data_IF_146450925017
#
_entry.id   IF_146450925017
#
_cell.length_a   1.000
_cell.length_b   1.000
_cell.length_c   1.000
_cell.angle_alpha   90.00
_cell.angle_beta   90.00
_cell.angle_gamma   90.00
#
_symmetry.space_group_name_H-M   'P 1'
#
loop_
_entity.id
_entity.type
_entity.pdbx_description
1 polymer ?
#
# COMPACT_ATOMS: atom_id res chain seq x y z
N UNK A 1 -6.74 -3.05 25.48
CA UNK A 1 -5.32 -2.50 25.52
C UNK A 1 -5.62 -1.41 26.81
N UNK A 2 -4.18 -0.90 27.41
CA UNK A 2 -4.65 -0.22 28.85
C UNK A 2 -3.90 1.28 27.98
N UNK A 3 -5.47 2.30 28.02
CA UNK A 3 -5.13 3.41 27.25
C UNK A 3 -4.16 4.33 28.09
N UNK A 4 -3.41 3.96 29.42
CA UNK A 4 -2.77 5.05 30.43
C UNK A 4 -1.76 5.65 29.90
N UNK A 5 -1.58 6.87 29.79
CA UNK A 5 -0.45 7.34 29.36
C UNK A 5 0.73 7.12 30.73
N UNK A 6 2.11 6.56 30.28
CA UNK A 6 2.62 6.04 31.78
C UNK A 6 3.32 7.52 32.19
N UNK A 7 2.80 7.42 33.26
CA UNK A 7 3.70 8.37 34.32
C UNK A 7 5.26 7.83 34.82
N UNK A 8 6.24 8.62 34.52
CA UNK A 8 7.51 7.88 34.44
C UNK A 8 7.83 8.24 35.59
N UNK A 9 7.74 7.05 37.01
CA UNK A 9 8.00 7.38 38.26
C UNK A 9 9.20 5.97 38.38
N UNK A 10 9.41 5.15 36.98
CA UNK A 10 10.05 3.96 36.83
C UNK A 10 11.09 3.89 35.95
N UNK A 11 12.07 3.17 36.14
CA UNK A 11 13.38 2.74 35.43
C UNK A 11 12.75 1.69 34.44
N UNK A 12 13.10 1.90 33.35
CA UNK A 12 12.95 0.72 31.97
C UNK A 12 13.16 -1.43 32.98
N UNK A 13 11.93 -1.43 33.07
CA UNK A 13 12.16 -2.92 33.36
C UNK A 13 12.28 -4.06 32.21
N UNK A 14 12.71 -4.86 31.71
CA UNK A 14 13.47 -5.71 30.97
C UNK A 14 13.35 -7.50 31.27
N UNK A 15 12.27 -7.79 31.14
CA UNK A 15 11.95 -9.34 31.39
C UNK A 15 13.00 -9.95 30.15
N UNK A 16 13.58 -10.98 30.79
CA UNK A 16 14.61 -11.80 29.46
C UNK A 16 13.91 -13.43 29.68
N UNK A 17 12.93 -13.40 30.38
CA UNK A 17 12.50 -15.00 30.20
C UNK A 17 12.02 -15.33 28.84
N UNK A 18 12.20 -16.25 28.38
CA UNK A 18 12.29 -16.69 27.23
C UNK A 18 10.97 -17.28 26.52
N UNK A 19 10.40 -17.38 25.72
CA UNK A 19 9.21 -18.02 25.37
C UNK A 19 9.02 -19.55 25.40
N UNK A 20 7.73 -19.91 25.88
CA UNK A 20 7.58 -21.41 26.17
C UNK A 20 8.14 -22.58 25.02
N UNK A 21 8.84 -23.50 25.12
CA UNK A 21 9.08 -24.36 24.25
C UNK A 21 7.67 -24.76 23.18
N UNK A 22 6.64 -24.98 23.82
CA UNK A 22 5.33 -25.51 23.11
C UNK A 22 4.81 -24.31 22.15
N UNK A 23 5.59 -23.06 22.18
CA UNK A 23 4.94 -21.93 21.19
C UNK A 23 6.50 -21.86 20.26
N UNK A 24 5.89 -22.67 18.58
CA UNK A 24 6.76 -22.40 17.48
C UNK A 24 7.30 -20.89 17.58
N UNK A 25 8.63 -20.77 17.91
CA UNK A 25 9.52 -19.25 17.14
C UNK A 25 9.06 -19.10 15.88
N UNK A 26 8.85 -17.51 15.87
CA UNK A 26 8.77 -16.71 14.39
C UNK A 26 9.91 -15.58 14.43
N UNK A 27 10.77 -15.50 13.67
CA UNK A 27 11.26 -14.41 13.11
C UNK A 27 10.44 -13.42 12.83
N UNK A 28 10.39 -12.22 13.66
CA UNK A 28 9.71 -11.01 13.64
C UNK A 28 9.87 -10.47 12.10
N UNK A 29 9.11 -9.20 12.19
CA UNK A 29 8.91 -8.29 11.21
C UNK A 29 10.46 -7.31 11.04
N UNK A 30 11.14 -6.91 11.88
CA UNK A 30 12.56 -6.48 12.00
C UNK A 30 12.44 -4.44 11.05
N UNK A 31 11.35 -4.31 10.67
CA UNK A 31 10.97 -2.80 10.04
C UNK A 31 10.73 -1.78 11.25
N UNK A 32 10.91 -0.79 10.93
CA UNK A 32 11.22 0.85 11.20
C UNK A 32 9.89 0.96 10.96
N UNK A 33 9.16 2.49 11.80
CA UNK A 33 8.00 3.10 11.18
C UNK A 33 7.42 3.29 9.90
N UNK A 34 8.51 4.25 9.43
CA UNK A 34 8.58 4.56 7.97
C UNK A 34 8.24 3.82 7.00
N UNK A 35 9.03 2.74 6.51
CA UNK A 35 9.10 1.45 5.72
C UNK A 35 7.65 0.66 5.93
N UNK A 36 7.57 0.31 7.12
CA UNK A 36 6.30 -0.41 7.57
C UNK A 36 5.09 0.54 7.40
N UNK A 37 4.83 1.88 7.30
CA UNK A 37 3.85 2.59 6.59
C UNK A 37 3.71 2.76 5.53
N UNK A 38 5.17 2.95 4.68
CA UNK A 38 5.27 2.93 3.19
C UNK A 38 4.68 1.26 2.58
N UNK A 39 4.59 0.37 3.47
CA UNK A 39 4.35 -0.88 2.77
C UNK A 39 2.62 -1.06 3.26
N UNK A 40 2.61 -0.60 4.31
CA UNK A 40 1.20 -0.91 4.76
C UNK A 40 -0.30 -1.15 3.63
N UNK A 41 -0.43 -0.48 2.84
CA UNK A 41 -1.15 -1.16 1.75
C UNK A 41 -1.04 -1.87 1.01
N UNK A 42 0.27 -2.48 0.64
CA UNK A 42 0.80 -3.79 0.43
C UNK A 42 0.82 -5.12 0.89
N UNK A 43 0.57 -4.43 2.23
CA UNK A 43 0.80 -5.91 3.28
C UNK A 43 -1.03 -6.01 3.49
N UNK A 44 -2.11 -4.94 3.64
CA UNK A 44 -2.80 -5.23 3.09
C UNK A 44 -3.98 -5.89 2.11
N UNK A 45 -3.34 -5.16 0.62
CA UNK A 45 -3.33 -6.37 -0.33
C UNK A 45 -3.13 -7.32 -0.49
N UNK A 46 -1.84 -8.04 -0.01
CA UNK A 46 -1.76 -9.46 0.33
C UNK A 46 -2.38 -10.38 1.45
N UNK A 47 -2.10 -9.88 2.65
CA UNK A 47 -2.15 -10.17 3.63
C UNK A 47 -3.77 -10.11 4.29
N UNK A 48 -4.57 -9.68 3.72
CA UNK A 48 -6.04 -9.42 3.74
C UNK A 48 -6.73 -10.39 4.68
N UNK A 49 -6.89 -11.41 4.08
CA UNK A 49 -7.52 -12.22 4.84
C UNK A 49 -6.95 -13.25 6.08
N UNK A 50 -5.92 -13.13 5.98
CA UNK A 50 -4.95 -13.47 7.51
C UNK A 50 -4.85 -12.62 8.62
N UNK A 51 -5.15 -11.82 8.21
CA UNK A 51 -5.61 -10.21 8.90
C UNK A 51 -6.73 -10.14 9.01
N UNK A 52 -7.64 -10.43 8.53
CA UNK A 52 -9.26 -10.62 9.02
C UNK A 52 -9.57 -11.50 9.95
N UNK A 53 -8.89 -12.96 9.83
CA UNK A 53 -9.27 -13.92 10.27
C UNK A 53 -8.55 -13.68 11.98
N UNK A 54 -7.27 -13.04 12.08
CA UNK A 54 -6.66 -13.10 13.30
C UNK A 54 -8.03 -12.19 14.09
N UNK A 55 -8.19 -11.05 13.38
CA UNK A 55 -9.60 -10.24 14.19
C UNK A 55 -10.38 -10.86 14.75
N UNK A 56 -11.07 -11.39 13.65
CA UNK A 56 -12.31 -12.38 14.19
C UNK A 56 -11.94 -13.31 15.17
N UNK A 57 -10.78 -13.93 15.36
CA UNK A 57 -10.32 -14.79 16.68
C UNK A 57 -10.11 -14.11 17.83
N UNK A 58 -9.70 -12.60 17.63
CA UNK A 58 -9.89 -12.09 18.89
C UNK A 58 -11.58 -11.46 19.11
N UNK A 59 -11.75 -11.41 18.65
CA UNK A 59 -13.64 -10.87 18.63
C UNK A 59 -14.34 -12.17 19.20
N UNK A 60 -13.73 -13.59 18.75
CA UNK A 60 -14.77 -14.57 19.20
C UNK A 60 -14.30 -15.05 20.89
N UNK A 61 -13.11 -14.80 21.19
CA UNK A 61 -12.63 -15.22 21.91
C UNK A 61 -12.08 -13.95 23.19
N UNK A 62 -12.94 -13.36 23.52
CA UNK A 62 -12.46 -12.09 24.57
C UNK A 62 -11.85 -12.36 26.08
N UNK A 63 -11.13 -11.77 26.07
CA UNK A 63 -10.22 -12.23 27.15
C UNK A 63 -9.16 -13.28 26.60
N UNK A 64 -9.36 -14.14 25.65
CA UNK A 64 -8.38 -15.40 25.58
C UNK A 64 -7.50 -14.80 24.58
N UNK A 65 -8.26 -13.93 23.42
CA UNK A 65 -7.20 -13.72 21.82
C UNK A 65 -5.96 -13.82 21.99
N UNK A 66 -5.26 -13.36 23.32
CA UNK A 66 -3.91 -13.58 23.40
C UNK A 66 -3.76 -14.68 23.20
N UNK A 67 -3.81 -15.52 23.97
CA UNK A 67 -3.19 -17.46 23.58
C UNK A 67 -3.63 -18.02 22.81
N UNK A 68 -4.87 -17.66 22.51
CA UNK A 68 -5.94 -18.74 21.33
C UNK A 68 -5.52 -18.39 20.30
N UNK A 69 -5.07 -17.05 19.99
CA UNK A 69 -5.30 -16.52 18.17
C UNK A 69 -3.32 -16.30 17.72
N UNK A 70 -2.33 -17.24 18.69
CA UNK A 70 -1.15 -16.85 18.35
C UNK A 70 -0.99 -17.79 16.80
N UNK A 71 -1.81 -18.43 17.00
CA UNK A 71 -1.22 -19.29 15.02
C UNK A 71 -2.00 -18.42 13.84
N UNK A 72 -2.82 -17.85 13.81
CA UNK A 72 -3.09 -16.65 13.40
C UNK A 72 -2.35 -15.22 13.27
N UNK A 73 -1.70 -15.09 14.61
CA UNK A 73 -1.16 -13.80 14.49
C UNK A 73 0.64 -14.43 13.86
N UNK A 74 0.83 -15.42 13.64
CA UNK A 74 2.33 -15.97 13.49
C UNK A 74 2.23 -16.06 11.43
N UNK A 75 1.04 -16.64 11.33
CA UNK A 75 0.68 -16.48 9.49
C UNK A 75 0.43 -14.60 9.18
N UNK A 76 0.43 -13.86 9.75
CA UNK A 76 -0.09 -12.50 9.69
C UNK A 76 1.11 -11.91 9.40
N UNK A 77 2.16 -12.07 10.65
CA UNK A 77 3.91 -11.66 10.87
C UNK A 77 4.69 -12.35 9.35
N UNK A 78 4.00 -13.63 9.30
CA UNK A 78 5.14 -14.05 8.13
C UNK A 78 4.62 -13.94 6.92
N UNK A 79 3.48 -13.45 6.63
CA UNK A 79 2.78 -12.85 5.21
C UNK A 79 3.57 -11.21 5.31
N UNK A 80 3.61 -10.69 6.53
CA UNK A 80 3.70 -9.10 6.26
C UNK A 80 5.43 -9.09 6.06
N UNK A 81 6.26 -10.02 6.45
CA UNK A 81 7.54 -10.45 6.12
C UNK A 81 7.53 -11.00 5.17
N UNK A 82 6.55 -11.49 4.03
CA UNK A 82 7.39 -12.33 2.69
C UNK A 82 6.84 -10.67 1.78
N UNK A 83 6.27 -9.63 2.13
CA UNK A 83 5.84 -8.80 1.05
C UNK A 83 6.90 -7.75 1.34
N UNK A 84 7.60 -7.06 2.37
CA UNK A 84 8.66 -6.40 2.85
C UNK A 84 9.86 -7.48 2.14
N UNK A 85 10.16 -8.28 2.81
CA UNK A 85 11.18 -9.24 1.51
C UNK A 85 11.20 -9.18 -0.13
N UNK A 86 9.84 -9.03 -0.70
CA UNK A 86 9.89 -9.08 -1.95
C UNK A 86 9.92 -7.73 -2.22
N UNK A 87 9.63 -6.57 -1.40
CA UNK A 87 10.06 -5.43 -2.20
C UNK A 87 11.64 -4.65 -2.01
N UNK A 88 12.00 -5.41 -0.96
CA UNK A 88 13.31 -5.44 -0.65
C UNK A 88 14.39 -6.09 -2.04
N UNK A 89 13.74 -6.91 -2.61
CA UNK A 89 14.18 -7.77 -3.54
C UNK A 89 14.12 -6.92 -4.78
N UNK A 90 12.91 -6.88 -5.09
CA UNK A 90 12.48 -5.89 -6.24
C UNK A 90 12.70 -4.39 -7.04
N UNK A 91 12.10 -3.85 -5.85
CA UNK A 91 11.93 -2.09 -5.30
C UNK A 91 12.52 -1.77 -5.07
N UNK A 92 13.74 -1.79 -3.77
CA UNK A 92 14.48 -1.25 -3.01
C UNK A 92 14.85 -0.07 -3.11
N UNK A 93 15.15 0.93 -4.46
CA UNK A 93 15.49 2.78 -4.45
C UNK A 93 14.29 3.13 -4.11
N UNK A 94 13.46 2.75 -5.28
CA UNK A 94 12.06 3.46 -5.07
C UNK A 94 11.17 3.79 -3.27
N UNK A 95 11.52 2.30 -2.78
CA UNK A 95 10.89 2.21 -1.63
C UNK A 95 11.55 2.88 -0.86
N UNK A 96 13.28 2.57 -0.15
CA UNK A 96 14.06 4.03 0.58
C UNK A 96 13.77 5.33 0.04
N UNK A 97 13.47 5.49 -1.17
CA UNK A 97 13.26 7.13 -1.30
C UNK A 97 11.94 7.51 -0.94
N UNK A 98 10.78 6.91 -1.36
CA UNK A 98 9.46 6.75 -0.58
C UNK A 98 9.40 6.88 1.04
N UNK A 99 10.21 6.13 1.76
CA UNK A 99 10.02 5.83 3.59
C UNK A 99 11.06 7.28 3.95
N UNK A 100 12.00 7.22 3.15
CA UNK A 100 12.91 8.22 3.40
C UNK A 100 12.41 9.98 3.79
N UNK A 101 11.41 9.63 2.42
CA UNK A 101 10.78 11.13 2.48
C UNK A 101 9.30 11.21 3.99
N UNK A 102 8.97 10.12 4.21
CA UNK A 102 8.18 9.98 5.35
C UNK A 102 8.59 10.50 6.51
N UNK A 103 9.97 9.93 6.86
CA UNK A 103 10.87 9.97 7.95
C UNK A 103 11.11 11.47 8.34
N UNK A 104 11.33 12.26 7.24
CA UNK A 104 11.64 13.49 6.73
C UNK A 104 10.59 14.69 7.20
N UNK A 105 9.03 14.02 7.12
CA UNK A 105 7.71 14.84 7.05
C UNK A 105 6.74 14.11 8.22
N UNK A 106 7.32 13.71 9.42
CA UNK A 106 6.22 13.53 10.08
C UNK A 106 5.52 12.73 9.93
N UNK A 107 5.97 11.48 9.06
CA UNK A 107 4.80 10.33 8.00
C UNK A 107 4.08 11.06 7.73
N UNK A 108 3.47 11.75 6.70
CA UNK A 108 2.49 12.93 6.39
C UNK A 108 2.74 11.87 4.87
N UNK A 109 1.58 11.18 4.48
CA UNK A 109 1.48 10.46 3.47
C UNK A 109 1.49 11.80 2.42
N UNK A 110 0.70 13.20 2.16
CA UNK A 110 0.77 14.00 1.65
C UNK A 110 1.96 14.30 0.90
N UNK A 111 3.11 14.60 1.43
CA UNK A 111 4.12 15.36 1.45
C UNK A 111 4.77 14.46 0.42
N UNK A 112 4.93 13.13 0.09
CA UNK A 112 5.53 12.21 -0.27
C UNK A 112 5.01 11.40 -2.03
N UNK A 113 3.72 11.82 -2.39
CA UNK A 113 2.97 11.05 -3.34
C UNK A 113 3.85 11.12 -4.12
N UNK A 114 5.08 11.82 -5.17
CA UNK A 114 5.55 11.74 -5.99
C UNK A 114 6.64 10.54 -5.57
N UNK A 115 6.93 10.05 -4.80
CA UNK A 115 8.20 9.11 -4.73
C UNK A 115 7.09 7.67 -4.54
N UNK A 116 5.76 7.82 -3.56
CA UNK A 116 4.80 6.84 -3.60
C UNK A 116 4.58 6.30 -4.75
N UNK A 117 4.26 7.35 -6.19
CA UNK A 117 3.94 6.97 -7.35
C UNK A 117 5.04 5.71 -8.27
N UNK A 118 6.14 6.16 -7.70
CA UNK A 118 7.22 5.48 -8.34
C UNK A 118 7.04 3.66 -7.96
N UNK A 119 7.01 4.06 -6.44
CA UNK A 119 6.82 2.73 -5.56
C UNK A 119 5.83 2.46 -5.89
N UNK A 120 4.51 2.49 -6.22
CA UNK A 120 3.56 1.73 -6.44
C UNK A 120 3.26 1.25 -8.50
N UNK A 121 4.31 2.11 -8.98
CA UNK A 121 4.70 1.54 -10.61
C UNK A 121 5.23 0.40 -10.34
N UNK A 122 6.35 0.11 -9.24
CA UNK A 122 7.75 -0.75 -9.07
C UNK A 122 7.00 -1.90 -8.83
N UNK A 123 5.95 -1.73 -7.67
CA UNK A 123 5.54 -2.84 -7.03
C UNK A 123 4.21 -3.55 -8.11
N UNK A 124 3.64 -2.69 -8.66
CA UNK A 124 2.53 -3.45 -9.49
C UNK A 124 2.85 -4.23 -10.74
N UNK A 125 4.07 -3.78 -11.53
CA UNK A 125 4.67 -3.92 -12.44
C UNK A 125 5.66 -5.35 -12.00
N UNK A 126 6.00 -5.45 -10.93
CA UNK A 126 7.50 -6.44 -10.49
C UNK A 126 5.94 -7.48 -9.41
N UNK A 127 5.52 -6.88 -9.01
CA UNK A 127 4.53 -7.90 -7.80
C UNK A 127 2.82 -8.25 -8.40
N UNK A 128 2.42 -7.38 -8.96
CA UNK A 128 1.11 -7.22 -9.23
C UNK A 128 0.22 -6.52 -8.01
N UNK A 129 0.47 -6.49 -6.78
CA UNK A 129 0.20 -5.60 -6.13
C UNK A 129 0.17 -4.55 -6.24
N UNK A 130 -1.43 -3.82 -5.88
CA UNK A 130 -2.12 -2.49 -6.02
C UNK A 130 -2.18 -1.72 -4.97
N UNK A 131 -2.58 -0.54 -4.99
CA UNK A 131 -2.77 0.36 -3.51
C UNK A 131 -4.11 0.87 -3.94
N UNK A 132 -5.18 0.18 -3.15
CA UNK A 132 -6.55 0.27 -3.39
C UNK A 132 -6.54 0.85 -1.79
N UNK A 133 -7.98 2.01 -1.60
CA UNK A 133 -8.53 2.76 -0.48
C UNK A 133 -9.89 2.15 -0.38
N UNK A 134 -10.20 1.49 0.31
CA UNK A 134 -11.85 0.91 0.90
C UNK A 134 -12.65 1.99 0.71
N UNK A 135 -13.93 2.20 0.65
CA UNK A 135 -14.86 3.10 0.72
C UNK A 135 -14.91 4.27 0.21
N UNK A 136 -14.04 4.10 -0.81
CA UNK A 136 -14.29 5.57 -1.18
C UNK A 136 -15.72 6.05 -2.55
N UNK A 137 -16.27 7.19 -2.55
CA UNK A 137 -16.97 7.49 -3.45
C UNK A 137 -16.79 7.66 -4.69
N UNK A 138 -17.43 6.59 -5.27
CA UNK A 138 -17.61 6.85 -7.03
C UNK A 138 -17.04 8.17 -8.03
N UNK A 139 -17.53 9.01 -7.20
CA UNK A 139 -17.93 10.57 -8.22
C UNK A 139 -16.70 10.65 -7.69
N UNK A 140 -15.80 10.91 -6.74
CA UNK A 140 -14.51 11.63 -6.59
C UNK A 140 -12.95 11.09 -7.29
N UNK A 141 -11.77 11.68 -7.66
CA UNK A 141 -10.83 11.22 -7.69
C UNK A 141 -10.54 10.63 -6.04
N UNK A 142 -9.58 9.65 -6.03
CA UNK A 142 -8.98 9.46 -4.80
C UNK A 142 -7.77 10.25 -4.84
N UNK A 143 -7.96 10.29 -2.94
CA UNK A 143 -6.29 11.25 -2.79
C UNK A 143 -5.22 11.22 -3.42
N UNK A 144 -4.44 10.07 -3.14
CA UNK A 144 -3.60 9.17 -3.63
C UNK A 144 -2.91 9.81 -4.91
N UNK A 145 -3.74 10.06 -6.29
CA UNK A 145 -3.88 10.26 -7.55
C UNK A 145 -4.13 11.74 -7.73
N UNK A 146 -4.69 12.51 -6.60
CA UNK A 146 -4.63 14.38 -7.15
C UNK A 146 -3.68 14.56 -7.39
N UNK A 147 -4.01 15.14 -8.35
CA UNK A 147 -2.23 16.33 -8.62
C UNK A 147 -2.00 16.98 -8.25
N UNK A 148 -3.01 17.66 -7.39
CA UNK A 148 -2.77 18.79 -6.22
C UNK A 148 -2.80 18.25 -4.90
N UNK A 149 -1.93 18.73 -4.10
CA UNK A 149 -2.37 18.27 -2.61
C UNK A 149 -2.10 19.56 -1.84
N UNK A 150 -3.50 20.02 -1.28
CA UNK A 150 -3.89 21.15 -0.26
C UNK A 150 -2.50 21.32 0.96
N UNK A 151 -2.25 20.47 1.34
CA UNK A 151 -1.62 20.44 2.40
C UNK A 151 0.17 20.15 2.21
N UNK A 152 0.16 20.05 1.05
CA UNK A 152 1.70 19.44 0.82
C UNK A 152 2.65 20.70 1.20
N UNK A 153 3.97 20.48 1.43
CA UNK A 153 4.71 21.78 1.74
C UNK A 153 5.32 22.64 0.13
N UNK A 154 5.38 21.55 -0.79
CA UNK A 154 5.41 21.58 -1.98
C UNK A 154 4.51 21.24 -2.82
N UNK A 155 4.47 21.79 -3.87
CA UNK A 155 3.28 21.48 -5.30
C UNK A 155 4.17 20.50 -5.96
N UNK A 156 3.63 19.22 -6.58
CA UNK A 156 3.72 18.22 -7.37
C UNK A 156 4.50 19.00 -9.34
N UNK A 157 5.94 18.97 -9.45
CA UNK A 157 5.87 19.45 -10.94
C UNK A 157 5.57 19.01 -11.96
N UNK A 158 4.64 19.71 -12.49
CA UNK A 158 4.06 19.16 -13.73
C UNK A 158 3.83 18.23 -14.47
N UNK A 159 5.58 17.43 -14.97
CA UNK A 159 6.20 16.32 -15.04
C UNK A 159 5.67 15.23 -14.63
N UNK A 160 5.34 15.00 -13.49
CA UNK A 160 4.95 14.13 -12.64
C UNK A 160 3.60 13.39 -12.46
N UNK A 161 3.48 12.58 -13.00
CA UNK A 161 1.53 12.29 -12.87
C UNK A 161 1.88 11.26 -12.15
N UNK A 162 0.46 10.71 -11.36
CA UNK A 162 0.15 9.53 -10.39
C UNK A 162 0.32 8.04 -11.75
N UNK A 163 0.97 7.05 -11.51
CA UNK A 163 0.65 5.92 -11.49
C UNK A 163 -0.76 5.21 -11.20
N UNK A 164 -1.29 4.66 -12.52
CA UNK A 164 -2.74 4.75 -12.26
C UNK A 164 -2.40 2.63 -12.95
N UNK A 165 -3.07 1.86 -12.00
CA UNK A 165 -2.89 0.32 -12.74
C UNK A 165 -4.26 0.66 -13.94
N UNK A 166 -3.95 -0.39 -14.78
CA UNK A 166 -5.07 -1.00 -15.90
C UNK A 166 -6.66 -0.55 -15.20
N UNK A 167 -6.82 -1.64 -13.78
CA UNK A 167 -8.30 -1.43 -13.46
C UNK A 167 -8.30 -0.22 -12.51
N UNK A 168 -7.62 0.76 -11.95
CA UNK A 168 -7.39 1.64 -11.55
C UNK A 168 -8.07 2.99 -12.32
N UNK A 169 -7.92 2.67 -13.70
CA UNK A 169 -7.82 3.74 -14.76
C UNK A 169 -8.99 3.50 -15.16
N UNK A 170 -9.39 1.79 -15.35
CA UNK A 170 -11.13 1.83 -16.09
C UNK A 170 -12.09 2.67 -14.58
N UNK A 171 -11.93 2.20 -13.43
CA UNK A 171 -12.63 2.78 -12.40
C UNK A 171 -12.39 4.21 -12.60
N UNK A 172 -11.45 4.79 -12.56
CA UNK A 172 -11.48 6.19 -12.87
C UNK A 172 -12.01 6.69 -13.74
N UNK A 173 -12.59 6.33 -14.74
CA UNK A 173 -13.04 6.50 -16.86
C UNK A 173 -14.63 6.18 -16.25
N UNK A 174 -14.94 5.41 -15.77
CA UNK A 174 -16.05 5.18 -15.11
C UNK A 174 -16.93 6.04 -13.57
N UNK A 175 -15.53 6.39 -13.02
CA UNK A 175 -16.40 7.30 -12.11
C UNK A 175 -16.16 8.66 -12.53
N UNK A 176 -15.44 9.30 -13.78
CA UNK A 176 -15.77 10.11 -14.87
C UNK A 176 -16.90 9.97 -15.46
N UNK A 177 -17.56 9.30 -16.20
CA UNK A 177 -18.40 9.03 -16.62
C UNK A 177 -19.93 9.62 -16.26
N UNK A 178 -20.15 9.42 -14.73
CA UNK A 178 -20.74 9.77 -13.71
C UNK A 178 -20.79 11.43 -13.63
N UNK A 179 -19.35 12.03 -13.65
CA UNK A 179 -19.52 13.33 -13.34
C UNK A 179 -19.63 14.27 -14.81
N UNK A 180 -19.01 13.93 -15.93
CA UNK A 180 -18.82 14.49 -17.13
C UNK A 180 -18.85 13.34 -18.08
N UNK A 181 -19.66 12.56 -18.85
CA UNK A 181 -20.02 11.89 -19.60
C UNK A 181 -18.82 12.08 -21.22
N UNK A 182 -19.12 13.45 -21.28
CA UNK A 182 -18.94 13.78 -22.53
C UNK A 182 -17.26 14.03 -22.69
N UNK A 183 -16.59 13.97 -21.28
CA UNK A 183 -15.00 13.76 -21.05
C UNK A 183 -14.31 12.40 -21.03
N UNK A 184 -15.30 11.39 -20.56
CA UNK A 184 -14.96 9.95 -20.11
C UNK A 184 -15.26 9.94 -22.00
N UNK A 185 -16.22 10.19 -22.55
CA UNK A 185 -16.43 9.56 -23.75
C UNK A 185 -15.20 9.72 -25.06
N UNK A 186 -14.50 11.01 -24.91
CA UNK A 186 -13.43 11.54 -25.08
C UNK A 186 -12.19 10.86 -24.78
N UNK A 187 -11.67 10.34 -23.59
CA UNK A 187 -10.59 9.51 -23.27
C UNK A 187 -10.91 8.21 -24.03
N UNK A 188 -12.17 7.60 -24.27
CA UNK A 188 -12.76 6.15 -24.55
C UNK A 188 -11.78 6.54 -25.95
N UNK A 189 -12.51 7.28 -26.92
CA UNK A 189 -11.32 7.40 -28.25
C UNK A 189 -10.12 7.51 -28.25
N UNK A 190 -9.44 8.95 -27.28
CA UNK A 190 -8.16 9.05 -27.63
C UNK A 190 -7.81 7.28 -26.77
N UNK A 191 -8.04 6.21 -26.12
CA UNK A 191 -7.43 5.16 -25.99
C UNK A 191 -7.66 3.75 -27.04
N UNK A 192 -9.01 4.02 -27.49
CA UNK A 192 -9.39 3.09 -28.80
C UNK A 192 -7.92 3.70 -29.99
N UNK A 193 -7.58 5.31 -30.36
CA UNK A 193 -6.75 5.82 -31.24
C UNK A 193 -5.10 5.05 -31.26
N UNK A 194 -5.13 5.35 -29.81
CA UNK A 194 -3.69 4.41 -28.85
C UNK A 194 -3.72 3.15 -29.14
N UNK A 195 -4.70 2.13 -29.38
CA UNK A 195 -4.45 0.89 -29.38
C UNK A 195 -4.76 0.72 -30.95
N UNK A 196 -5.35 1.32 -31.66
CA UNK A 196 -5.02 1.27 -33.21
C UNK A 196 -3.52 1.23 -33.67
N UNK A 197 -3.06 2.61 -32.99
CA UNK A 197 -1.59 3.16 -33.61
C UNK A 197 -0.89 2.11 -33.13
N UNK A 198 -0.80 1.25 -31.80
CA UNK A 198 0.17 -0.14 -31.41
C UNK A 198 0.15 -0.98 -31.81
N UNK A 199 -1.44 -1.40 -32.75
CA UNK A 199 -1.50 -2.26 -33.51
C UNK A 199 -1.13 -2.52 -34.47
N UNK A 200 -1.01 -1.04 -35.44
CA UNK A 200 -0.35 -0.85 -36.68
C UNK A 200 1.42 -1.18 -36.39
N UNK A 201 1.82 -0.46 -35.56
CA UNK A 201 3.34 -0.65 -35.42
C UNK A 201 3.56 -1.86 -35.16
N UNK A 202 2.87 -2.74 -34.32
CA UNK A 202 3.42 -3.82 -34.03
C UNK A 202 3.23 -5.29 -35.50
N UNK A 203 1.98 -4.49 -36.32
CA UNK A 203 1.98 -4.97 -37.37
C UNK A 203 3.19 -4.60 -38.90
N UNK A 204 3.64 -3.49 -38.54
CA UNK A 204 4.98 -2.94 -39.24
C UNK A 204 6.04 -4.40 -38.70
N UNK A 205 6.22 -4.35 -37.74
CA UNK A 205 7.03 -4.77 -36.60
C UNK A 205 7.26 -6.29 -37.36
N UNK A 206 6.11 -6.97 -37.39
CA UNK A 206 6.11 -8.86 -37.60
C UNK A 206 6.34 -8.20 -39.45
N UNK A 207 5.99 -7.73 -40.05
CA UNK A 207 6.61 -7.57 -41.24
C UNK A 207 7.83 -7.78 -41.54
N UNK A 208 8.49 -6.76 -41.09
CA UNK A 208 10.51 -6.42 -41.26
C UNK A 208 10.79 -8.17 -40.43
#
# INVERSE_FOLDING_TARGET
>A
MASRKPVFNQQVLYDTTPLPDSIPKVKELGTTSAPLMSAAYFIGARCKDYNDDFMQCKTQNPGKGEFECLKEGRRVTRCARSVINDINTHCLDQFRAHWECLDNNNHQLWQCRQKEWSLNKCVFEKLGLEKTVPGQPKDEVPVQFRRNQTFAHAGIPITQFPYLTPNQRAEQVENLRLRNPKKADRIDQWDEERRQKKAAEAAVEAKA
#
